data_IF_134567452429
#
_entry.id   IF_134567452429
#
_cell.length_a   1.000
_cell.length_b   1.000
_cell.length_c   1.000
_cell.angle_alpha   90.00
_cell.angle_beta   90.00
_cell.angle_gamma   90.00
#
_symmetry.space_group_name_H-M   'P 1'
#
loop_
_entity.id
_entity.type
_entity.pdbx_description
1 polymer ?
#
# COMPACT_ATOMS: atom_id res chain seq x y z
N UNK A 1 -31.46 -2.26 68.83
CA UNK A 1 -30.51 -1.10 68.15
C UNK A 1 -29.65 -1.57 66.95
N UNK A 2 -29.53 -0.58 66.40
CA UNK A 2 -29.42 -0.18 64.90
C UNK A 2 -28.05 -0.97 64.17
N UNK A 3 -28.41 -1.73 63.28
CA UNK A 3 -27.26 -2.01 62.44
C UNK A 3 -26.64 -1.06 61.62
N UNK A 4 -25.35 -0.89 61.58
CA UNK A 4 -24.69 0.04 60.76
C UNK A 4 -24.26 -0.66 59.38
N UNK A 5 -25.00 -0.34 58.35
CA UNK A 5 -24.86 -1.12 56.93
C UNK A 5 -23.77 -0.17 56.47
N UNK A 6 -22.38 -0.58 56.14
CA UNK A 6 -21.20 -0.81 55.88
C UNK A 6 -21.73 -0.21 54.21
N UNK A 7 -22.16 1.07 53.72
CA UNK A 7 -21.86 1.56 52.48
C UNK A 7 -20.67 0.91 51.43
N UNK A 8 -20.68 0.17 50.80
CA UNK A 8 -19.44 -0.11 49.92
C UNK A 8 -19.46 0.32 48.70
N UNK A 9 -19.15 1.63 48.66
CA UNK A 9 -18.92 2.58 47.90
C UNK A 9 -17.99 1.68 46.62
N UNK A 10 -19.13 0.98 45.87
CA UNK A 10 -18.40 0.62 44.21
C UNK A 10 -18.14 1.96 43.63
N UNK A 11 -16.81 2.47 43.74
CA UNK A 11 -16.14 3.47 42.87
C UNK A 11 -15.95 2.45 41.74
N UNK A 12 -17.09 2.65 40.88
CA UNK A 12 -17.66 2.66 39.26
C UNK A 12 -16.44 3.24 38.50
N UNK A 13 -15.22 3.35 38.92
CA UNK A 13 -14.09 3.84 37.87
C UNK A 13 -14.81 3.20 36.59
N UNK A 14 -15.55 4.16 35.89
CA UNK A 14 -15.67 4.54 34.93
C UNK A 14 -14.08 3.97 33.89
N UNK A 15 -13.99 3.33 33.56
CA UNK A 15 -12.92 3.05 32.49
C UNK A 15 -12.95 3.70 31.47
N UNK A 16 -12.80 4.99 31.15
CA UNK A 16 -12.53 5.57 29.54
C UNK A 16 -12.21 3.89 28.73
N UNK A 17 -12.84 2.80 28.66
CA UNK A 17 -12.38 2.29 27.16
C UNK A 17 -12.82 2.93 26.08
N UNK A 18 -11.20 3.83 25.66
CA UNK A 18 -11.12 3.82 24.38
C UNK A 18 -11.80 3.04 23.63
N UNK A 19 -12.47 2.70 23.23
CA UNK A 19 -13.02 1.84 22.12
C UNK A 19 -11.56 1.73 20.76
N UNK A 20 -11.43 0.53 20.59
CA UNK A 20 -10.39 0.82 19.71
C UNK A 20 -11.31 1.16 18.36
N UNK A 21 -10.93 1.90 18.03
CA UNK A 21 -11.67 2.42 16.48
C UNK A 21 -11.25 1.03 15.57
N UNK A 22 -12.42 0.16 15.28
CA UNK A 22 -12.07 -1.26 14.58
C UNK A 22 -11.44 -0.02 13.40
N UNK A 23 -10.27 -0.10 12.82
CA UNK A 23 -9.64 0.23 11.58
C UNK A 23 -10.88 -0.50 9.87
N UNK A 24 -10.79 0.74 9.09
CA UNK A 24 -11.72 0.17 8.69
C UNK A 24 -11.55 -0.76 7.42
N UNK A 25 -10.10 -1.60 7.55
CA UNK A 25 -9.15 -2.52 7.03
C UNK A 25 -8.62 -3.20 8.06
N UNK A 26 -8.75 -4.85 7.84
CA UNK A 26 -7.87 -5.63 8.48
C UNK A 26 -6.45 -6.04 7.71
N UNK A 27 -6.04 -5.75 6.85
CA UNK A 27 -4.56 -5.50 6.56
C UNK A 27 -4.14 -4.88 5.36
N UNK A 28 -2.98 -4.27 4.82
CA UNK A 28 -2.55 -3.37 3.84
C UNK A 28 -2.08 -4.06 2.66
N UNK A 29 -2.19 -4.25 1.47
CA UNK A 29 -1.57 -4.89 0.54
C UNK A 29 -0.32 -4.16 -0.03
N UNK A 30 0.74 -4.33 -0.08
CA UNK A 30 1.69 -3.39 -0.52
C UNK A 30 2.41 -4.26 -2.35
N UNK A 31 1.88 -2.77 -2.80
CA UNK A 31 1.87 -3.80 -4.41
C UNK A 31 3.15 -3.14 -5.16
N UNK A 32 3.70 -4.15 -5.98
CA UNK A 32 4.84 -3.71 -6.72
C UNK A 32 4.54 -3.75 -8.01
N UNK A 33 4.95 -3.11 -9.15
CA UNK A 33 4.83 -3.13 -10.44
C UNK A 33 6.03 -3.81 -10.97
N UNK A 34 6.27 -4.19 -12.17
CA UNK A 34 7.21 -4.32 -13.04
C UNK A 34 7.00 -3.89 -14.02
N UNK A 35 7.49 -2.39 -14.28
CA UNK A 35 7.10 -1.62 -15.42
C UNK A 35 6.86 -1.98 -16.89
N UNK A 36 7.77 -2.77 -16.92
CA UNK A 36 8.27 -3.66 -18.33
C UNK A 36 7.06 -4.61 -18.54
N UNK A 37 6.57 -5.35 -17.50
CA UNK A 37 5.09 -5.89 -17.87
C UNK A 37 4.10 -5.50 -18.09
N UNK A 38 3.86 -4.81 -17.04
CA UNK A 38 2.49 -4.10 -16.88
C UNK A 38 2.30 -2.86 -17.92
N UNK A 39 3.33 -2.43 -18.82
CA UNK A 39 3.79 -1.87 -20.06
C UNK A 39 3.29 -2.56 -21.62
N UNK A 40 3.38 -4.11 -21.16
CA UNK A 40 3.32 -4.90 -22.39
C UNK A 40 1.95 -4.43 -23.17
N UNK A 41 1.98 -3.33 -24.71
CA UNK A 41 0.88 -3.39 -25.50
C UNK A 41 0.08 -2.54 -24.74
N UNK A 42 0.26 -1.17 -23.81
CA UNK A 42 0.01 -0.43 -23.42
C UNK A 42 0.25 0.75 -24.03
N UNK A 43 -0.25 1.82 -24.92
CA UNK A 43 -0.06 2.81 -25.45
C UNK A 43 0.30 3.77 -24.90
N UNK A 44 -0.22 4.09 -23.60
CA UNK A 44 -0.01 5.47 -22.74
C UNK A 44 1.33 5.18 -21.61
N UNK A 45 1.90 4.16 -21.98
CA UNK A 45 3.19 3.96 -21.12
C UNK A 45 4.34 4.77 -21.69
N UNK A 46 5.10 5.34 -20.50
CA UNK A 46 6.35 6.06 -21.62
C UNK A 46 7.19 5.19 -22.19
N UNK A 47 8.04 5.28 -22.93
CA UNK A 47 8.25 4.92 -24.10
C UNK A 47 9.58 3.75 -22.71
N UNK A 48 10.21 2.08 -24.06
CA UNK A 48 10.47 1.03 -22.49
C UNK A 48 11.74 1.49 -22.36
N UNK A 49 12.64 2.43 -23.01
CA UNK A 49 14.10 2.65 -22.80
C UNK A 49 14.65 4.08 -21.07
N UNK A 50 12.85 4.18 -20.81
CA UNK A 50 12.55 5.34 -19.52
C UNK A 50 11.97 4.21 -18.51
N UNK A 51 11.56 3.02 -18.57
CA UNK A 51 10.62 2.34 -17.63
C UNK A 51 12.05 2.50 -16.58
N UNK A 52 11.38 1.72 -15.31
CA UNK A 52 12.07 1.59 -14.41
C UNK A 52 12.75 -0.20 -14.80
N UNK A 53 13.92 -0.59 -14.61
CA UNK A 53 14.53 -1.95 -14.45
C UNK A 53 14.28 -2.65 -13.29
N UNK A 54 13.82 -2.20 -12.08
CA UNK A 54 13.45 -2.37 -10.79
C UNK A 54 11.93 -2.54 -10.89
N UNK A 55 11.41 -3.17 -9.94
CA UNK A 55 9.98 -3.60 -9.68
C UNK A 55 9.87 -1.82 -8.51
N UNK A 56 9.03 -1.31 -8.96
CA UNK A 56 8.43 0.18 -8.64
C UNK A 56 7.27 0.12 -7.48
N UNK A 57 7.31 0.70 -6.68
CA UNK A 57 5.64 0.92 -5.93
C UNK A 57 4.42 1.03 -7.11
N UNK A 58 3.36 0.27 -6.72
CA UNK A 58 2.09 0.83 -7.12
C UNK A 58 0.99 1.11 -6.13
N UNK A 59 0.83 0.43 -4.79
CA UNK A 59 -0.23 1.25 -4.20
C UNK A 59 0.57 0.25 -3.25
N UNK A 60 -0.56 0.84 -1.63
CA UNK A 60 -0.84 0.34 -0.62
C UNK A 60 -2.13 0.40 -0.38
N UNK A 61 -2.57 -0.81 -0.37
CA UNK A 61 -4.38 -0.88 -0.34
C UNK A 61 -4.41 -1.29 1.16
N UNK A 62 -5.54 -0.92 1.59
CA UNK A 62 -6.37 -1.20 2.59
C UNK A 62 -6.86 -2.60 1.77
N UNK A 63 -7.19 -3.62 2.82
CA UNK A 63 -8.19 -4.78 2.39
C UNK A 63 -8.80 -5.36 3.20
N UNK A 64 -9.93 -5.97 3.21
CA UNK A 64 -10.65 -6.83 4.24
C UNK A 64 -10.74 -8.46 3.35
N UNK A 65 -10.10 -9.30 4.42
CA UNK A 65 -9.98 -10.75 4.47
C UNK A 65 -11.32 -11.26 4.12
N UNK A 66 -13.00 -10.48 4.86
CA UNK A 66 -13.94 -11.24 4.98
C UNK A 66 -14.61 -10.81 3.22
N UNK A 67 -14.36 -9.99 3.22
CA UNK A 67 -14.25 -9.34 1.30
C UNK A 67 -13.81 -9.94 0.54
N UNK A 68 -12.61 -10.62 0.70
CA UNK A 68 -11.35 -10.37 -0.28
C UNK A 68 -11.48 -8.90 -0.91
N UNK A 69 -11.58 -8.07 -0.79
CA UNK A 69 -11.64 -7.11 -1.26
C UNK A 69 -10.88 -5.59 -0.94
N UNK A 70 -10.41 -5.12 -1.97
CA UNK A 70 -9.82 -4.06 -1.81
C UNK A 70 -10.64 -2.61 -2.04
N UNK A 71 -10.35 -2.04 -0.45
CA UNK A 71 -11.78 -0.82 -0.03
C UNK A 71 -10.92 0.22 -1.02
N UNK A 72 -11.97 0.69 -1.91
CA UNK A 72 -12.33 2.50 -1.98
C UNK A 72 -12.86 3.35 -1.18
N UNK A 73 -11.85 4.12 -0.91
CA UNK A 73 -12.08 5.34 0.32
C UNK A 73 -12.59 6.27 -0.15
N UNK A 74 -13.81 5.88 -0.99
CA UNK A 74 -14.81 7.27 -1.69
C UNK A 74 -14.73 8.48 -0.42
N UNK A 75 -15.26 7.82 1.10
CA UNK A 75 -16.21 8.48 2.13
C UNK A 75 -14.78 9.02 3.03
N UNK A 76 -13.53 8.55 2.36
CA UNK A 76 -12.53 9.00 4.11
C UNK A 76 -11.91 10.54 3.13
N UNK A 77 -12.25 10.06 1.51
CA UNK A 77 -11.30 11.43 0.57
C UNK A 77 -11.98 12.44 1.61
N UNK A 78 -13.35 12.66 1.83
CA UNK A 78 -13.55 13.80 1.88
C UNK A 78 -13.26 14.51 3.39
N UNK A 79 -12.68 13.70 4.14
CA UNK A 79 -12.09 14.17 5.23
C UNK A 79 -10.24 14.60 5.15
N UNK A 80 -10.03 13.08 4.55
CA UNK A 80 -8.53 12.89 4.79
C UNK A 80 -8.24 13.03 2.81
N UNK A 81 -8.66 13.96 1.80
CA UNK A 81 -8.32 13.91 0.47
C UNK A 81 -6.73 14.50 0.13
N UNK A 82 -5.94 14.05 -0.48
CA UNK A 82 -4.63 14.27 -0.56
C UNK A 82 -4.19 15.52 -0.60
N UNK A 83 -3.40 16.01 -0.14
CA UNK A 83 -2.80 17.45 0.26
C UNK A 83 -1.03 17.48 -0.54
N UNK A 84 -0.84 18.13 -1.50
CA UNK A 84 0.38 18.11 -2.66
C UNK A 84 1.35 19.04 -1.70
N UNK A 85 1.11 19.85 -0.46
CA UNK A 85 1.78 20.36 0.28
C UNK A 85 2.72 19.40 1.09
N UNK A 86 2.23 18.38 1.76
CA UNK A 86 2.35 17.53 2.28
C UNK A 86 3.93 16.57 1.51
N UNK A 87 3.80 16.58 0.02
CA UNK A 87 5.10 16.06 -0.29
C UNK A 87 6.41 17.05 -0.50
N UNK A 88 6.76 17.07 1.18
CA UNK A 88 8.27 17.47 0.74
C UNK A 88 9.26 17.23 -0.47
N UNK A 89 10.11 17.82 -0.11
CA UNK A 89 11.44 17.88 -1.33
C UNK A 89 11.83 16.24 -1.50
N UNK A 90 12.16 16.40 0.35
CA UNK A 90 13.09 14.80 0.43
C UNK A 90 11.80 13.40 0.14
N UNK A 91 10.83 13.58 0.41
CA UNK A 91 9.65 12.56 -0.14
C UNK A 91 9.66 12.63 -1.45
N UNK A 92 9.16 13.42 -2.00
CA UNK A 92 9.57 13.40 -3.38
C UNK A 92 10.61 12.93 -4.17
N UNK A 93 11.78 13.31 -3.67
CA UNK A 93 12.85 12.65 -4.25
C UNK A 93 12.95 10.90 -4.04
N UNK A 94 12.64 10.50 -2.68
CA UNK A 94 12.35 9.25 -2.19
C UNK A 94 11.13 8.51 -3.10
N UNK A 95 9.66 9.10 -3.47
CA UNK A 95 9.16 8.83 -4.28
C UNK A 95 9.14 8.40 -5.67
N UNK A 96 10.33 9.40 -6.46
CA UNK A 96 10.99 9.05 -7.47
C UNK A 96 11.65 8.20 -7.56
N UNK A 97 12.21 7.52 -6.92
CA UNK A 97 13.01 6.06 -7.15
C UNK A 97 11.89 5.41 -6.47
N UNK A 98 10.80 5.22 -5.65
CA UNK A 98 10.30 3.86 -5.36
C UNK A 98 9.33 3.95 -6.36
N UNK A 99 8.44 5.40 -5.83
CA UNK A 99 6.71 5.36 -6.98
C UNK A 99 6.61 5.43 -8.48
N UNK A 100 7.35 6.07 -9.19
CA UNK A 100 7.46 6.57 -10.44
C UNK A 100 6.19 6.56 -11.38
N UNK A 101 5.58 7.25 -11.95
CA UNK A 101 4.53 6.45 -12.74
C UNK A 101 5.00 6.52 -13.77
N UNK A 102 4.43 5.75 -14.71
CA UNK A 102 5.09 4.78 -15.47
C UNK A 102 4.12 5.07 -17.09
N UNK A 103 3.26 5.98 -16.65
CA UNK A 103 2.39 6.55 -17.93
C UNK A 103 2.84 8.04 -18.25
N UNK A 104 2.46 8.41 -19.83
CA UNK A 104 2.81 9.83 -20.58
C UNK A 104 1.50 10.47 -20.00
N UNK A 105 0.01 10.09 -19.81
CA UNK A 105 -0.43 10.71 -19.83
C UNK A 105 -1.35 10.92 -17.76
N UNK A 106 0.03 10.34 -17.37
CA UNK A 106 -0.63 10.78 -15.99
C UNK A 106 0.94 10.89 -15.22
N UNK A 107 1.45 12.26 -14.69
CA UNK A 107 2.70 12.52 -13.85
C UNK A 107 2.27 11.72 -12.40
N UNK A 108 3.36 11.72 -11.72
CA UNK A 108 3.85 11.36 -10.67
C UNK A 108 2.76 11.95 -9.56
N UNK A 109 2.75 13.09 -9.70
CA UNK A 109 1.80 14.31 -8.37
C UNK A 109 0.25 13.43 -8.84
N UNK A 110 -0.15 13.67 -9.74
CA UNK A 110 -1.41 13.36 -10.67
C UNK A 110 -1.47 11.16 -9.82
N UNK A 111 -0.83 10.42 -10.09
CA UNK A 111 -0.35 9.26 -10.08
C UNK A 111 -0.31 9.29 -8.31
N UNK A 112 0.30 9.58 -7.70
CA UNK A 112 0.38 9.35 -6.21
C UNK A 112 -1.13 10.20 -4.89
N UNK A 113 -1.25 10.98 -6.05
CA UNK A 113 -2.79 11.78 -5.67
C UNK A 113 -4.08 10.78 -6.06
N UNK A 114 -3.69 10.01 -7.28
CA UNK A 114 -5.07 9.14 -6.96
C UNK A 114 -4.78 7.78 -6.66
N UNK A 115 -3.58 7.51 -6.37
CA UNK A 115 -3.73 6.01 -5.12
C UNK A 115 -4.15 6.78 -3.68
N UNK A 116 -3.62 7.80 -3.23
CA UNK A 116 -3.68 7.94 -1.92
C UNK A 116 -5.38 8.13 -1.77
N UNK A 117 -5.95 8.91 -2.61
CA UNK A 117 -7.35 9.10 -2.21
C UNK A 117 -8.56 8.14 -2.57
N UNK A 118 -7.59 7.26 -3.22
CA UNK A 118 -8.56 5.75 -3.88
C UNK A 118 -8.43 4.72 -2.77
N UNK A 119 -7.08 4.57 -2.18
CA UNK A 119 -6.53 3.79 -1.04
C UNK A 119 -6.11 4.26 0.52
N UNK A 120 -5.22 5.21 -0.14
CA UNK A 120 -4.40 5.96 1.28
C UNK A 120 -5.59 6.76 2.48
N UNK A 121 -6.30 6.96 1.88
CA UNK A 121 -7.45 8.13 2.63
C UNK A 121 -8.12 7.75 3.77
N UNK A 122 -8.14 6.27 3.48
CA UNK A 122 -9.01 5.29 4.66
C UNK A 122 -8.10 4.95 6.10
N UNK A 123 -6.58 5.29 5.83
CA UNK A 123 -5.90 4.89 6.49
C UNK A 123 -5.51 5.98 7.56
N UNK A 124 -6.33 7.40 7.50
CA UNK A 124 -5.84 8.31 8.40
C UNK A 124 -7.22 8.19 9.27
N UNK A 125 -7.16 9.04 10.98
CA UNK A 125 -5.86 9.53 11.17
C UNK A 125 -4.66 8.85 11.50
N UNK A 126 -4.94 7.34 11.48
CA UNK A 126 -4.21 6.48 12.18
C UNK A 126 -2.39 6.61 11.44
N UNK A 127 -2.64 6.49 9.75
CA UNK A 127 -1.14 6.54 9.35
C UNK A 127 -2.13 7.47 8.52
N UNK A 128 -1.04 9.20 8.80
CA UNK A 128 -0.94 10.49 7.55
C UNK A 128 -1.13 10.30 5.94
N UNK A 129 -1.26 11.11 5.83
CA UNK A 129 -0.50 11.02 4.17
C UNK A 129 1.15 10.61 4.53
N UNK A 130 1.93 11.80 4.88
CA UNK A 130 3.14 11.42 4.76
C UNK A 130 3.64 10.17 5.34
N UNK A 131 3.12 9.69 6.24
CA UNK A 131 3.47 8.48 6.98
C UNK A 131 3.30 6.75 6.09
N UNK A 132 2.03 7.30 4.88
CA UNK A 132 1.69 6.11 4.35
C UNK A 132 2.86 6.45 2.91
N UNK A 133 3.30 7.59 3.02
CA UNK A 133 4.19 7.60 1.58
C UNK A 133 5.46 6.98 1.56
N UNK A 134 5.84 7.43 3.15
CA UNK A 134 7.11 7.07 3.51
C UNK A 134 7.24 5.54 4.19
N UNK A 135 6.05 4.80 4.66
CA UNK A 135 6.25 3.66 4.63
C UNK A 135 6.29 2.90 3.42
N UNK A 136 6.10 3.05 2.37
CA UNK A 136 5.74 2.72 0.94
C UNK A 136 7.22 2.52 0.48
N UNK A 137 8.03 3.44 0.61
CA UNK A 137 9.30 3.75 0.04
C UNK A 137 10.58 3.26 1.20
N UNK A 138 9.79 3.17 2.41
CA UNK A 138 10.51 1.95 3.44
C UNK A 138 10.59 0.69 2.96
N UNK A 139 9.33 0.54 3.07
CA UNK A 139 9.40 -1.23 2.34
C UNK A 139 10.16 -1.59 1.11
N UNK A 140 9.56 -0.57 -0.26
CA UNK A 140 10.07 -1.08 -1.42
C UNK A 140 12.17 -1.35 -0.69
N UNK A 141 12.37 0.03 -0.76
CA UNK A 141 13.94 -0.60 0.08
C UNK A 141 14.71 -1.29 0.63
N UNK A 142 13.34 -1.90 1.54
CA UNK A 142 13.59 -3.38 2.63
C UNK A 142 13.23 -4.53 1.88
N UNK A 143 12.14 -4.79 0.64
CA UNK A 143 12.53 -5.80 -0.18
C UNK A 143 12.98 -5.26 -1.62
N UNK A 144 14.51 -5.39 -2.14
CA UNK A 144 15.23 -5.34 -2.99
C UNK A 144 14.95 -6.27 -3.96
N UNK A 145 13.56 -6.72 -4.13
CA UNK A 145 13.23 -8.05 -5.20
C UNK A 145 13.84 -8.16 -6.57
N UNK A 146 14.73 -6.70 -7.07
CA UNK A 146 15.15 -7.25 -8.20
C UNK A 146 15.96 -7.96 -7.97
N UNK A 147 17.15 -7.74 -6.96
CA UNK A 147 18.05 -8.96 -6.26
C UNK A 147 17.67 -10.66 -6.17
N UNK A 148 16.57 -10.42 -6.22
CA UNK A 148 15.64 -11.85 -5.49
C UNK A 148 15.64 -12.46 -7.11
N UNK A 149 15.11 -11.75 -7.95
CA UNK A 149 14.69 -12.12 -8.80
C UNK A 149 15.35 -12.35 -10.86
N UNK A 150 16.63 -11.37 -10.43
CA UNK A 150 17.95 -11.30 -10.77
C UNK A 150 18.77 -12.86 -11.13
N UNK A 151 18.60 -13.01 -9.16
CA UNK A 151 19.23 -14.32 -9.05
C UNK A 151 17.99 -15.74 -10.08
N UNK A 152 16.60 -15.11 -9.74
CA UNK A 152 15.77 -16.74 -10.21
C UNK A 152 16.20 -16.52 -12.28
N UNK A 153 16.24 -15.12 -12.85
CA UNK A 153 16.69 -15.73 -14.55
C UNK A 153 18.02 -16.04 -14.78
N UNK A 154 19.06 -16.33 -13.74
CA UNK A 154 20.25 -17.31 -13.93
C UNK A 154 19.71 -18.69 -13.93
N UNK A 155 18.70 -18.97 -13.06
CA UNK A 155 18.41 -20.40 -12.73
C UNK A 155 17.34 -21.07 -13.38
N UNK A 156 16.75 -20.47 -13.90
CA UNK A 156 15.89 -20.82 -15.37
C UNK A 156 14.29 -19.99 -15.30
N UNK A 157 14.21 -18.98 -16.51
CA UNK A 157 13.07 -18.68 -17.22
C UNK A 157 13.10 -17.19 -17.02
N UNK A 158 12.22 -16.27 -18.35
CA UNK A 158 12.19 -15.33 -18.54
C UNK A 158 11.21 -14.51 -18.04
N UNK A 159 10.79 -13.28 -17.38
CA UNK A 159 10.16 -12.41 -16.37
C UNK A 159 9.17 -12.13 -17.06
N UNK A 160 8.58 -12.18 -18.68
CA UNK A 160 7.51 -12.13 -19.62
C UNK A 160 6.07 -12.05 -19.42
N UNK A 161 6.00 -12.62 -18.04
CA UNK A 161 4.31 -12.81 -17.66
C UNK A 161 4.42 -12.19 -16.48
N UNK A 162 5.38 -11.27 -15.84
CA UNK A 162 5.26 -10.96 -14.50
C UNK A 162 5.02 -9.32 -14.58
N UNK A 163 3.72 -8.80 -13.90
CA UNK A 163 3.21 -7.93 -13.92
C UNK A 163 3.30 -7.29 -12.36
N UNK A 164 2.87 -7.56 -11.58
CA UNK A 164 2.73 -7.23 -10.33
C UNK A 164 3.16 -8.29 -9.33
N UNK A 165 3.57 -8.01 -8.08
CA UNK A 165 4.05 -8.47 -7.13
C UNK A 165 3.19 -7.90 -5.77
N UNK A 166 2.32 -8.40 -5.14
CA UNK A 166 2.04 -8.31 -3.83
C UNK A 166 2.40 -9.20 -2.41
N UNK A 167 2.15 -8.00 -1.34
CA UNK A 167 2.86 -8.29 -0.13
C UNK A 167 1.46 -8.05 0.48
N UNK A 168 1.40 -8.95 1.73
CA UNK A 168 0.13 -8.95 2.79
C UNK A 168 0.76 -8.48 4.00
N UNK A 169 1.12 -7.16 4.71
CA UNK A 169 1.27 -6.63 5.86
C UNK A 169 -0.50 -7.08 6.73
N UNK A 170 -0.65 -7.53 7.66
CA UNK A 170 -1.32 -7.63 8.75
C UNK A 170 -1.31 -7.01 9.60
N UNK A 171 -1.85 -6.97 10.59
CA UNK A 171 -1.84 -5.55 11.82
C UNK A 171 -0.83 -5.47 12.94
N UNK A 172 -0.38 -6.90 12.58
CA UNK A 172 0.84 -7.68 13.97
C UNK A 172 2.15 -7.67 12.89
N UNK A 173 3.05 -7.53 13.39
CA UNK A 173 4.70 -7.36 12.97
C UNK A 173 5.42 -8.22 12.38
N UNK A 174 4.71 -8.93 11.97
CA UNK A 174 5.12 -10.30 10.73
C UNK A 174 4.62 -9.90 9.37
N UNK A 175 5.45 -9.19 8.63
CA UNK A 175 4.88 -9.80 7.16
C UNK A 175 4.95 -10.72 6.92
N UNK A 176 3.95 -11.52 6.24
CA UNK A 176 4.14 -12.80 5.35
C UNK A 176 4.07 -12.62 3.89
N UNK A 177 5.19 -12.74 3.23
CA UNK A 177 5.24 -12.67 2.01
C UNK A 177 4.41 -13.27 1.01
N UNK A 178 3.17 -13.04 0.61
CA UNK A 178 1.95 -14.08 -0.37
C UNK A 178 2.41 -14.08 -1.66
N UNK A 179 3.95 -13.69 -1.93
CA UNK A 179 4.09 -13.41 -3.79
C UNK A 179 2.97 -13.81 -4.96
N UNK A 180 1.68 -12.98 -5.32
CA UNK A 180 0.97 -13.54 -6.20
C UNK A 180 1.54 -12.67 -7.33
N UNK A 181 1.81 -13.90 -8.31
CA UNK A 181 2.51 -13.64 -9.55
C UNK A 181 0.74 -13.52 -10.61
N UNK A 182 0.76 -12.53 -10.98
CA UNK A 182 -0.35 -12.66 -11.83
C UNK A 182 0.13 -12.94 -13.08
N UNK A 183 0.86 -13.90 -13.73
CA UNK A 183 0.89 -14.47 -14.96
C UNK A 183 0.36 -13.82 -15.67
N UNK A 184 -0.13 -13.13 -16.81
CA UNK A 184 -0.78 -12.88 -18.57
C UNK A 184 -0.80 -14.33 -19.03
N UNK A 185 -1.54 -15.44 -18.83
CA UNK A 185 -1.71 -16.38 -20.09
C UNK A 185 -1.67 -15.80 -21.29
N UNK A 186 -0.45 -16.31 -21.79
CA UNK A 186 0.13 -16.61 -23.29
C UNK A 186 -1.08 -16.90 -23.61
N UNK A 187 -1.72 -15.82 -24.65
CA UNK A 187 -2.80 -16.34 -25.96
C UNK A 187 -1.95 -16.86 -26.50
N UNK A 188 -1.74 -18.21 -26.95
CA UNK A 188 -1.66 -19.35 -28.11
C UNK A 188 -2.14 -18.86 -29.49
N UNK A 189 -1.15 -18.03 -29.69
CA UNK A 189 -0.92 -18.32 -31.44
C UNK A 189 -0.55 -19.20 -32.10
#
# INVERSE_FOLDING_TARGET
>A
MRTPAVCLIFLLSVGLFKGSHAEPFEYLQFVLQYARGSCVNVKKCIPPARLPAKFTVHGIWPTNISKQEVIECTAAVKLHSFDGNLITPSLKTDLLQSWPSVRRDKDNMTFWEHEYNKHGSCTAPAITQTAYFERAHKFWKEYDLYSVLEQKKSSRGSLDGIHWLIFKQPSSPRLVPIIYLSSCARRKH
#
